data_IF_399444792508
#
_entry.id   IF_399444792508
#
_cell.length_a   1.000
_cell.length_b   1.000
_cell.length_c   1.000
_cell.angle_alpha   90.00
_cell.angle_beta   90.00
_cell.angle_gamma   90.00
#
_symmetry.space_group_name_H-M   'P 1'
#
loop_
_entity.id
_entity.type
_entity.pdbx_description
1 polymer ?
#
# COMPACT_ATOMS: atom_id res chain seq x y z
N UNK A 1 -18.96 -5.43 -6.54
CA UNK A 1 -18.69 -4.68 -7.99
C UNK A 1 -17.79 -3.75 -7.57
N UNK A 2 -16.89 -4.47 -8.39
CA UNK A 2 -15.50 -3.55 -8.08
C UNK A 2 -15.00 -2.93 -9.32
N UNK A 3 -14.82 -3.52 -10.63
CA UNK A 3 -14.61 -2.54 -11.62
C UNK A 3 -15.75 -1.91 -12.74
N UNK A 4 -16.28 -1.17 -11.82
CA UNK A 4 -17.31 -0.53 -12.79
C UNK A 4 -17.52 0.78 -12.66
N UNK A 5 -17.94 1.32 -13.85
CA UNK A 5 -17.70 3.27 -14.01
C UNK A 5 -18.96 3.42 -13.16
N UNK A 6 -19.37 5.22 -12.81
CA UNK A 6 -20.22 5.49 -12.46
C UNK A 6 -21.77 5.11 -13.03
N UNK A 7 -21.92 4.85 -14.14
CA UNK A 7 -22.52 4.48 -15.47
C UNK A 7 -23.28 2.70 -14.70
N UNK A 8 -21.97 2.08 -14.33
CA UNK A 8 -22.14 0.72 -14.03
C UNK A 8 -21.72 -0.50 -15.00
N UNK A 9 -20.86 0.44 -16.19
CA UNK A 9 -20.02 -0.78 -17.04
C UNK A 9 -19.19 -0.71 -16.77
N UNK A 10 -19.03 -1.92 -16.98
CA UNK A 10 -17.38 -2.63 -16.69
C UNK A 10 -16.23 -1.66 -17.44
N UNK A 11 -15.30 -1.18 -16.54
CA UNK A 11 -14.32 0.16 -16.56
C UNK A 11 -12.98 -0.57 -16.10
N UNK A 12 -13.01 -1.78 -16.66
CA UNK A 12 -11.16 -1.71 -16.31
C UNK A 12 -9.82 -1.23 -16.80
N UNK A 13 -10.23 -0.04 -17.57
CA UNK A 13 -9.09 0.79 -17.46
C UNK A 13 -9.36 1.67 -16.28
N UNK A 14 -10.18 2.58 -15.80
CA UNK A 14 -10.50 3.64 -14.55
C UNK A 14 -10.32 2.74 -13.81
N UNK A 15 -10.65 1.40 -13.44
CA UNK A 15 -10.15 -0.01 -12.24
C UNK A 15 -8.48 0.45 -12.00
N UNK A 16 -8.19 -0.27 -13.22
CA UNK A 16 -6.57 -0.06 -12.98
C UNK A 16 -5.75 1.02 -12.91
N UNK A 17 -6.33 2.12 -13.39
CA UNK A 17 -5.80 3.33 -13.06
C UNK A 17 -5.44 4.23 -11.55
N UNK A 18 -6.96 3.82 -10.98
CA UNK A 18 -7.05 3.77 -9.29
C UNK A 18 -6.17 3.01 -8.98
N UNK A 19 -6.50 1.24 -8.74
CA UNK A 19 -5.55 0.71 -8.09
C UNK A 19 -4.37 0.87 -8.23
N UNK A 20 -3.59 1.22 -9.47
CA UNK A 20 -2.32 2.13 -9.73
C UNK A 20 -2.28 3.34 -9.26
N UNK A 21 -3.02 4.25 -8.75
CA UNK A 21 -2.94 5.71 -7.99
C UNK A 21 -2.48 5.34 -6.63
N UNK A 22 -3.65 4.11 -5.53
CA UNK A 22 -3.50 3.88 -4.73
C UNK A 22 -2.56 3.14 -4.41
N UNK A 23 -1.83 2.68 -4.91
CA UNK A 23 -0.43 0.84 -4.91
C UNK A 23 0.58 2.73 -3.92
N UNK A 24 1.55 1.57 -3.21
CA UNK A 24 2.28 2.41 -2.04
C UNK A 24 3.41 2.78 -2.99
N UNK A 25 4.50 3.24 -2.68
CA UNK A 25 5.45 3.53 -3.62
C UNK A 25 6.21 2.52 -3.17
N UNK A 26 7.71 2.23 -3.70
CA UNK A 26 8.44 1.00 -3.66
C UNK A 26 9.16 0.65 -2.48
N UNK A 27 9.83 2.48 -2.33
CA UNK A 27 10.05 3.07 -0.80
C UNK A 27 9.49 1.90 0.17
N UNK A 28 8.29 2.11 0.32
CA UNK A 28 7.19 1.99 1.80
C UNK A 28 6.82 0.66 1.68
N UNK A 29 6.70 -0.10 0.21
CA UNK A 29 6.63 -1.49 0.53
C UNK A 29 8.11 -2.45 1.37
N UNK A 30 9.03 -1.85 0.27
CA UNK A 30 10.57 -2.76 0.74
C UNK A 30 10.26 -2.37 2.48
N UNK A 31 10.29 -0.97 2.93
CA UNK A 31 10.20 -0.73 4.32
C UNK A 31 9.45 -1.60 5.07
N UNK A 32 7.91 -2.14 5.03
CA UNK A 32 7.40 -2.85 5.45
C UNK A 32 7.47 -4.74 5.28
N UNK A 33 8.76 -4.96 4.29
CA UNK A 33 9.03 -6.16 4.30
C UNK A 33 10.18 -6.25 5.00
N UNK A 34 10.93 -5.40 5.18
CA UNK A 34 12.26 -5.16 6.15
C UNK A 34 11.83 -5.25 7.42
N UNK A 35 10.91 -4.34 8.07
CA UNK A 35 10.36 -4.32 9.46
C UNK A 35 9.73 -5.76 9.49
N UNK A 36 9.18 -6.56 8.87
CA UNK A 36 8.79 -7.74 9.04
C UNK A 36 9.39 -8.66 9.40
N UNK A 37 10.79 -8.68 8.50
CA UNK A 37 12.71 -9.75 8.18
C UNK A 37 12.71 -9.40 9.62
N UNK A 38 13.27 -8.17 9.84
CA UNK A 38 14.15 -8.03 11.76
C UNK A 38 13.11 -8.22 12.94
N UNK A 39 11.48 -8.37 12.91
CA UNK A 39 11.01 -8.46 13.35
C UNK A 39 11.27 -10.24 14.16
N UNK A 40 10.92 -10.82 12.78
CA UNK A 40 11.31 -12.25 12.78
C UNK A 40 12.66 -12.85 13.74
N UNK A 41 13.89 -12.22 12.98
CA UNK A 41 15.39 -12.06 13.12
C UNK A 41 15.69 -11.85 14.94
N UNK A 42 15.02 -10.45 15.00
CA UNK A 42 15.39 -10.38 16.56
C UNK A 42 14.29 -11.07 17.80
N UNK A 43 13.43 -11.92 17.20
CA UNK A 43 12.17 -12.20 17.98
C UNK A 43 11.43 -11.65 18.61
N UNK A 44 11.28 -9.91 17.78
CA UNK A 44 10.52 -8.87 18.69
C UNK A 44 9.26 -8.78 17.86
N UNK A 45 8.50 -8.44 18.20
CA UNK A 45 7.26 -7.51 18.11
C UNK A 45 6.62 -5.98 17.51
N UNK A 46 6.53 -5.78 16.58
CA UNK A 46 5.46 -4.19 16.73
C UNK A 46 4.77 -4.46 17.53
N UNK A 47 4.65 -3.83 18.39
CA UNK A 47 3.11 -3.56 19.16
C UNK A 47 1.95 -3.05 18.69
N UNK A 48 2.23 -1.69 18.03
CA UNK A 48 1.18 -0.18 17.14
C UNK A 48 1.26 -0.22 15.74
N UNK A 49 0.58 0.86 15.62
CA UNK A 49 0.32 1.05 13.88
C UNK A 49 1.99 1.30 13.56
N UNK A 50 2.78 1.12 12.71
CA UNK A 50 4.19 2.02 11.86
C UNK A 50 3.32 2.70 10.86
N UNK A 51 3.33 3.89 10.68
CA UNK A 51 2.91 4.97 9.86
C UNK A 51 3.91 5.81 8.86
N UNK A 52 4.42 5.18 7.59
CA UNK A 52 5.41 5.76 7.03
C UNK A 52 5.18 7.35 6.10
N UNK A 53 5.99 8.00 5.99
CA UNK A 53 5.74 9.18 4.90
C UNK A 53 6.70 9.22 4.00
N UNK A 54 6.15 8.93 2.82
CA UNK A 54 7.03 9.45 1.45
C UNK A 54 7.45 10.32 0.72
N UNK A 55 8.60 10.40 0.07
CA UNK A 55 9.27 11.86 -0.39
C UNK A 55 8.35 12.69 -0.42
N UNK A 56 6.79 12.70 -0.93
CA UNK A 56 5.84 13.44 -1.53
C UNK A 56 4.68 14.15 -0.09
N UNK A 57 5.47 13.22 1.40
CA UNK A 57 4.40 13.99 2.42
C UNK A 57 3.66 13.18 2.86
N UNK A 58 3.15 12.16 2.37
CA UNK A 58 2.23 11.18 2.21
C UNK A 58 2.28 9.98 3.05
N UNK A 59 1.15 9.58 3.57
CA UNK A 59 1.37 8.66 5.05
C UNK A 59 0.51 7.42 4.60
N UNK A 60 1.31 6.57 4.93
CA UNK A 60 0.95 5.26 4.28
C UNK A 60 1.27 4.40 5.46
#
# INVERSE_FOLDING_TARGET
MKDRNAEGYPDPTASRAIKAADRPPEEIIMFRKMIKALSVICHVRVLGKVTLVDKKGRRW
#
